data_IF_223186554642
#
_entry.id   IF_223186554642
#
_cell.length_a   1.000
_cell.length_b   1.000
_cell.length_c   1.000
_cell.angle_alpha   90.00
_cell.angle_beta   90.00
_cell.angle_gamma   90.00
#
_symmetry.space_group_name_H-M   'P 1'
#
loop_
_entity.id
_entity.type
_entity.pdbx_description
1 polymer ?
#
# COMPACT_ATOMS: atom_id res chain seq x y z
N UNK A 1 -22.14 32.04 2.19
CA UNK A 1 -22.35 30.82 1.44
C UNK A 1 -21.29 30.48 1.37
N UNK A 2 -21.74 28.83 1.64
CA UNK A 2 -20.92 27.80 1.32
C UNK A 2 -20.90 27.10 0.37
N UNK A 3 -19.80 26.24 -0.51
CA UNK A 3 -19.72 24.63 -1.09
C UNK A 3 -19.65 23.96 -0.40
N UNK A 4 -20.46 22.95 -0.79
CA UNK A 4 -20.70 21.84 0.07
C UNK A 4 -21.05 20.81 -0.77
N UNK A 5 -20.91 19.36 -0.70
CA UNK A 5 -21.13 18.11 -1.50
C UNK A 5 -22.62 17.41 -1.15
N UNK A 6 -23.44 18.01 -1.38
CA UNK A 6 -24.76 17.97 -1.01
C UNK A 6 -25.22 16.15 -1.56
N UNK A 7 -25.67 15.87 -0.47
CA UNK A 7 -26.56 14.79 -0.85
C UNK A 7 -28.22 14.81 -1.68
N UNK A 8 -28.72 14.01 -2.74
CA UNK A 8 -29.96 14.48 -3.13
C UNK A 8 -30.99 13.58 -2.99
N UNK A 9 -30.75 12.61 -2.16
CA UNK A 9 -31.75 11.49 -2.25
C UNK A 9 -33.13 11.99 -1.32
N UNK A 10 -33.20 11.00 -0.09
CA UNK A 10 -34.63 11.98 1.04
C UNK A 10 -34.29 13.16 1.44
N UNK A 11 -35.18 13.72 1.45
CA UNK A 11 -34.59 15.52 2.29
C UNK A 11 -35.77 15.44 3.47
N UNK A 12 -35.44 16.09 4.66
CA UNK A 12 -36.10 16.76 5.35
C UNK A 12 -37.40 17.08 4.81
N UNK A 13 -38.81 17.72 5.28
CA UNK A 13 -39.81 18.55 4.96
C UNK A 13 -40.51 19.58 6.01
N UNK A 14 -40.33 18.59 7.95
CA UNK A 14 -41.03 19.04 8.80
C UNK A 14 -39.27 18.48 9.91
N UNK A 15 -38.99 19.72 10.86
CA UNK A 15 -38.03 19.59 11.88
C UNK A 15 -38.63 18.83 12.92
N UNK A 16 -37.97 18.37 14.13
CA UNK A 16 -38.39 17.39 15.22
C UNK A 16 -38.67 18.80 16.15
N UNK A 17 -39.42 18.54 17.08
CA UNK A 17 -39.31 19.51 18.14
C UNK A 17 -38.11 19.80 18.90
N UNK A 18 -37.45 21.26 19.22
CA UNK A 18 -36.19 21.24 19.39
C UNK A 18 -35.18 21.58 18.57
N UNK A 19 -35.38 21.57 17.44
CA UNK A 19 -34.10 21.72 15.90
C UNK A 19 -34.97 22.91 15.91
N UNK A 20 -33.62 23.66 15.26
CA UNK A 20 -33.72 25.21 14.24
C UNK A 20 -32.94 24.62 13.40
N UNK A 21 -32.97 25.38 12.23
CA UNK A 21 -32.19 25.64 11.11
C UNK A 21 -31.09 26.22 11.50
N UNK A 22 -30.13 25.83 10.90
CA UNK A 22 -28.60 26.40 10.65
C UNK A 22 -27.82 26.65 9.45
N UNK A 23 -28.53 26.04 8.40
CA UNK A 23 -28.15 26.10 6.82
C UNK A 23 -29.32 25.56 6.09
N UNK A 24 -29.29 26.43 4.49
CA UNK A 24 -30.77 26.39 3.79
C UNK A 24 -29.81 26.54 2.74
N UNK A 25 -30.41 25.50 1.62
CA UNK A 25 -30.27 25.64 0.21
C UNK A 25 -31.59 25.52 -0.47
N UNK A 26 -31.48 26.10 -2.26
CA UNK A 26 -32.54 26.16 -2.74
C UNK A 26 -33.31 25.03 -3.15
N UNK A 27 -32.52 23.91 -2.75
CA UNK A 27 -33.05 22.49 -2.87
C UNK A 27 -33.53 21.55 -1.76
N UNK A 28 -32.71 22.03 -0.55
CA UNK A 28 -32.55 21.61 0.99
C UNK A 28 -32.80 23.08 1.98
N UNK A 29 -34.18 23.17 2.34
CA UNK A 29 -34.75 23.85 3.37
C UNK A 29 -33.68 24.13 4.07
N UNK A 30 -33.59 22.30 4.84
CA UNK A 30 -32.82 22.07 6.37
C UNK A 30 -31.88 21.39 6.06
N UNK A 31 -30.85 21.97 5.00
CA UNK A 31 -29.69 21.63 4.86
C UNK A 31 -28.79 21.58 6.00
N UNK A 32 -28.72 22.05 7.14
CA UNK A 32 -28.11 21.71 8.09
C UNK A 32 -29.34 22.30 9.50
N UNK A 33 -29.23 21.65 10.46
CA UNK A 33 -29.97 21.75 11.84
C UNK A 33 -29.09 21.83 12.79
N UNK A 34 -29.88 21.89 14.04
CA UNK A 34 -29.06 21.99 15.54
C UNK A 34 -30.20 21.91 16.11
N UNK A 35 -30.04 20.97 17.18
CA UNK A 35 -30.56 21.60 18.48
C UNK A 35 -29.13 21.39 19.57
N UNK A 36 -29.29 22.87 19.88
CA UNK A 36 -27.63 22.94 20.79
C UNK A 36 -27.86 22.67 22.42
N UNK A 37 -28.88 22.33 22.98
CA UNK A 37 -29.75 21.56 24.27
C UNK A 37 -29.25 20.57 24.36
N UNK A 38 -29.45 19.21 23.52
CA UNK A 38 -29.23 18.09 23.50
C UNK A 38 -27.58 17.88 22.70
N UNK A 39 -27.00 18.72 21.64
CA UNK A 39 -26.26 18.43 21.37
C UNK A 39 -26.15 17.69 20.15
N UNK A 40 -27.40 17.98 19.13
CA UNK A 40 -27.77 16.46 18.31
C UNK A 40 -27.55 18.03 16.53
N UNK A 41 -26.88 17.31 15.40
CA UNK A 41 -26.65 18.22 14.50
C UNK A 41 -26.92 17.23 13.94
N UNK A 42 -27.57 17.84 12.26
CA UNK A 42 -27.90 16.92 11.14
C UNK A 42 -27.38 18.27 9.87
N UNK A 43 -26.56 17.17 8.87
CA UNK A 43 -26.20 18.26 7.82
C UNK A 43 -27.11 16.81 6.56
N UNK A 44 -27.27 17.61 5.00
CA UNK A 44 -27.69 17.04 3.93
C UNK A 44 -26.66 17.16 3.58
N UNK A 45 -25.63 17.05 3.81
CA UNK A 45 -24.16 17.21 3.02
C UNK A 45 -22.70 16.43 3.50
N UNK A 46 -21.79 15.93 2.89
CA UNK A 46 -21.42 14.91 3.00
C UNK A 46 -19.56 16.38 3.62
N UNK A 47 -19.23 16.42 4.69
CA UNK A 47 -18.54 17.18 5.48
C UNK A 47 -16.57 16.36 5.26
N UNK A 48 -17.32 15.04 4.95
CA UNK A 48 -16.03 14.07 4.92
C UNK A 48 -14.99 14.49 3.78
N UNK A 49 -15.75 14.91 2.56
CA UNK A 49 -14.99 14.77 1.37
C UNK A 49 -14.29 16.23 0.79
N UNK A 50 -13.73 16.10 -0.02
CA UNK A 50 -12.57 17.04 -0.09
C UNK A 50 -13.57 18.48 -0.81
N UNK A 51 -14.45 17.92 -1.39
CA UNK A 51 -15.73 18.71 -1.91
C UNK A 51 -16.74 20.07 -1.61
N UNK A 52 -16.05 19.56 -0.37
CA UNK A 52 -17.06 20.16 0.98
C UNK A 52 -15.62 21.32 1.79
N UNK A 53 -15.29 22.36 1.08
CA UNK A 53 -13.40 22.89 1.34
C UNK A 53 -13.84 22.91 3.28
N UNK A 54 -14.88 23.27 4.26
CA UNK A 54 -14.85 23.74 5.08
C UNK A 54 -15.32 22.01 5.78
N UNK A 55 -15.35 21.50 5.29
CA UNK A 55 -16.18 19.94 5.81
C UNK A 55 -14.83 19.40 7.30
N UNK A 56 -13.86 19.35 6.67
CA UNK A 56 -12.42 18.89 7.88
C UNK A 56 -12.91 20.01 9.09
N UNK A 57 -12.86 21.36 9.29
CA UNK A 57 -13.36 22.10 10.48
C UNK A 57 -15.02 21.94 10.95
N UNK A 58 -16.04 21.39 10.08
CA UNK A 58 -17.14 21.23 10.98
C UNK A 58 -17.51 20.27 11.53
N UNK A 59 -16.73 18.75 11.30
CA UNK A 59 -15.88 17.89 11.97
C UNK A 59 -15.13 17.74 13.08
N UNK A 60 -14.45 18.78 13.12
CA UNK A 60 -13.39 19.15 14.20
C UNK A 60 -14.04 19.85 15.26
N UNK A 61 -14.58 21.22 14.96
CA UNK A 61 -15.99 21.46 15.60
C UNK A 61 -16.64 20.42 16.55
N UNK A 62 -17.39 19.75 15.62
CA UNK A 62 -18.13 18.69 16.34
C UNK A 62 -17.47 17.95 17.42
N UNK A 63 -15.86 17.33 17.30
CA UNK A 63 -15.46 16.41 17.62
C UNK A 63 -14.59 16.58 19.05
N UNK A 64 -14.47 18.07 18.82
CA UNK A 64 -13.74 18.93 19.45
C UNK A 64 -14.25 19.70 21.09
N UNK A 65 -14.92 20.66 20.42
CA UNK A 65 -16.15 21.83 20.94
C UNK A 65 -17.72 20.88 21.41
N UNK A 66 -18.35 19.49 20.54
CA UNK A 66 -19.30 19.47 20.72
C UNK A 66 -18.78 18.43 21.89
N UNK A 67 -18.49 17.19 21.29
CA UNK A 67 -18.11 15.88 22.27
C UNK A 67 -17.03 16.06 23.55
N UNK A 68 -16.34 17.21 23.54
CA UNK A 68 -15.26 17.10 24.20
C UNK A 68 -13.98 16.65 24.01
N UNK A 69 -13.82 15.99 22.53
CA UNK A 69 -12.35 15.39 22.52
C UNK A 69 -11.60 16.01 22.65
N UNK A 70 -10.36 15.27 23.31
CA UNK A 70 -8.90 15.98 23.81
C UNK A 70 -7.98 16.35 22.41
N UNK A 71 -7.98 15.18 21.81
CA UNK A 71 -7.17 15.15 20.19
C UNK A 71 -5.51 14.72 20.46
N UNK A 72 -5.91 13.91 21.74
CA UNK A 72 -4.76 13.27 22.50
C UNK A 72 -4.20 11.50 21.98
N UNK A 73 -5.28 11.39 20.89
CA UNK A 73 -4.66 10.44 19.58
C UNK A 73 -3.51 10.98 18.97
N UNK A 74 -2.39 10.64 18.82
CA UNK A 74 -0.87 10.80 18.56
C UNK A 74 0.21 9.56 18.22
N UNK A 75 0.74 9.59 17.02
CA UNK A 75 1.57 8.29 17.01
C UNK A 75 2.92 8.14 18.16
N UNK A 76 3.31 8.93 18.69
CA UNK A 76 3.86 8.55 20.01
C UNK A 76 3.15 8.20 21.07
N UNK A 77 1.88 8.66 21.63
CA UNK A 77 0.75 7.97 22.22
C UNK A 77 0.81 6.93 21.80
N UNK A 78 -0.01 6.69 20.52
CA UNK A 78 0.08 5.22 20.33
C UNK A 78 1.40 4.26 20.39
N UNK A 79 1.95 5.23 19.71
CA UNK A 79 3.54 3.82 19.94
C UNK A 79 3.61 3.71 21.47
N UNK A 80 3.48 4.23 22.46
CA UNK A 80 4.04 4.35 23.94
C UNK A 80 2.96 2.72 24.07
N UNK A 81 1.69 3.13 23.81
CA UNK A 81 1.26 2.14 24.45
C UNK A 81 0.60 1.15 23.45
N UNK A 82 0.93 1.11 22.20
CA UNK A 82 1.24 -0.02 21.81
C UNK A 82 2.59 -1.41 21.94
N UNK A 83 3.41 -0.48 22.87
CA UNK A 83 4.77 -1.39 23.06
C UNK A 83 4.37 -2.22 24.40
N UNK A 84 3.11 -1.21 25.32
CA UNK A 84 3.04 -2.15 26.53
C UNK A 84 1.91 -3.27 26.17
N UNK A 85 1.23 -3.30 24.93
CA UNK A 85 0.28 -4.01 24.54
C UNK A 85 0.47 -5.20 24.42
N UNK A 86 1.88 -5.21 23.60
CA UNK A 86 2.53 -6.39 22.94
C UNK A 86 3.37 -6.73 24.02
N UNK A 87 4.24 -6.28 25.17
CA UNK A 87 4.69 -6.91 25.89
C UNK A 87 3.87 -7.48 26.46
N UNK A 88 2.66 -7.14 27.51
CA UNK A 88 1.56 -7.79 28.08
C UNK A 88 1.11 -8.99 27.23
N UNK A 89 0.72 -8.83 26.16
CA UNK A 89 0.66 -10.00 25.14
C UNK A 89 1.44 -10.54 24.66
N UNK A 90 2.81 -10.91 24.81
CA UNK A 90 3.82 -11.51 24.52
C UNK A 90 4.83 -12.18 25.10
N UNK A 91 4.49 -11.87 26.53
CA UNK A 91 5.43 -11.86 27.61
C UNK A 91 6.48 -12.47 27.39
N UNK A 92 7.20 -13.55 27.82
CA UNK A 92 8.36 -14.23 27.40
C UNK A 92 8.42 -15.37 25.96
N UNK A 93 7.32 -15.02 25.20
CA UNK A 93 6.93 -15.57 24.05
C UNK A 93 7.86 -15.27 23.11
N UNK A 94 8.05 -16.39 21.58
CA UNK A 94 9.09 -15.80 21.24
C UNK A 94 8.01 -15.19 19.26
N UNK A 95 8.04 -14.20 18.59
CA UNK A 95 7.41 -13.66 17.66
C UNK A 95 8.35 -14.37 16.21
N UNK A 96 7.35 -14.37 15.62
CA UNK A 96 7.96 -14.30 13.96
C UNK A 96 7.71 -13.63 13.18
N UNK A 97 8.14 -12.36 12.15
CA UNK A 97 7.41 -11.75 11.51
C UNK A 97 7.80 -11.75 10.02
N UNK A 98 6.53 -12.16 9.10
CA UNK A 98 7.48 -11.81 7.73
C UNK A 98 7.32 -10.70 7.47
N UNK A 99 8.80 -10.17 6.46
CA UNK A 99 8.95 -9.04 5.87
C UNK A 99 8.40 -9.13 4.45
N UNK A 100 8.06 -8.04 4.23
CA UNK A 100 7.67 -7.83 2.51
C UNK A 100 8.34 -7.09 1.85
N UNK A 101 9.33 -6.30 2.42
CA UNK A 101 9.69 -4.77 2.61
C UNK A 101 8.43 -3.89 2.08
N UNK A 102 7.36 -4.13 2.14
CA UNK A 102 6.40 -3.32 2.63
C UNK A 102 6.28 -1.96 3.64
N UNK A 103 5.90 -1.25 3.69
CA UNK A 103 5.87 -0.29 4.97
C UNK A 103 4.83 -0.67 6.18
N UNK A 104 3.51 -1.45 5.83
CA UNK A 104 3.06 -1.65 6.88
C UNK A 104 3.91 -2.89 7.88
N UNK A 105 4.39 -4.30 7.09
CA UNK A 105 5.22 -5.40 7.24
C UNK A 105 6.46 -4.46 8.65
N UNK A 106 7.34 -3.54 7.68
CA UNK A 106 8.09 -2.67 8.20
C UNK A 106 7.95 -2.25 9.52
N UNK A 107 6.84 -1.33 9.27
CA UNK A 107 6.33 -0.18 10.61
C UNK A 107 6.08 -1.71 12.37
N UNK A 108 4.96 -2.46 11.39
CA UNK A 108 4.72 -3.43 12.48
C UNK A 108 6.67 -3.85 13.39
N UNK A 109 7.55 -4.69 12.15
CA UNK A 109 8.52 -5.32 12.86
C UNK A 109 9.42 -4.19 13.65
N UNK A 110 9.58 -3.20 13.23
CA UNK A 110 10.15 -2.51 13.65
C UNK A 110 9.38 -1.89 15.83
N UNK A 111 8.12 -1.42 15.40
CA UNK A 111 7.20 -1.15 16.51
C UNK A 111 7.56 -2.90 17.61
N UNK A 112 7.39 -3.93 16.98
CA UNK A 112 7.40 -5.55 17.98
C UNK A 112 9.42 -4.98 18.38
N UNK A 113 10.15 -5.12 17.63
CA UNK A 113 11.28 -5.10 18.33
C UNK A 113 11.65 -3.75 19.19
N UNK A 114 10.96 -2.78 19.23
CA UNK A 114 11.48 -1.66 20.36
C UNK A 114 10.34 -2.22 21.57
N UNK A 115 9.44 -3.04 21.31
CA UNK A 115 8.79 -3.89 22.34
C UNK A 115 9.30 -4.77 23.18
N UNK A 116 10.30 -5.59 21.98
CA UNK A 116 10.29 -7.03 22.86
C UNK A 116 11.67 -7.36 22.95
N UNK A 117 12.42 -6.58 21.76
CA UNK A 117 13.94 -7.19 21.29
C UNK A 117 14.26 -8.50 20.60
N UNK A 118 15.55 -9.02 21.42
CA UNK A 118 15.46 -10.21 20.35
C UNK A 118 14.50 -11.53 20.30
N UNK A 119 13.33 -11.18 20.96
CA UNK A 119 12.35 -12.36 20.67
C UNK A 119 11.57 -12.27 19.40
N UNK A 120 12.20 -11.13 18.79
CA UNK A 120 11.43 -11.28 17.78
C UNK A 120 12.63 -11.59 16.25
N UNK A 121 11.79 -12.20 15.69
CA UNK A 121 12.90 -12.68 14.47
C UNK A 121 12.16 -12.51 13.00
N UNK A 122 12.38 -11.61 12.17
CA UNK A 122 11.89 -11.41 10.54
C UNK A 122 12.45 -12.42 9.90
N UNK A 123 11.78 -12.95 8.78
CA UNK A 123 11.86 -13.97 7.79
C UNK A 123 11.58 -12.79 6.68
N UNK A 124 12.67 -12.60 5.78
CA UNK A 124 12.76 -11.99 4.46
C UNK A 124 13.30 -12.87 3.58
N UNK A 125 12.10 -13.61 2.29
CA UNK A 125 11.82 -13.96 1.39
C UNK A 125 12.18 -13.37 0.16
N UNK A 126 13.51 -13.47 -0.60
CA UNK A 126 13.45 -12.41 -2.16
C UNK A 126 13.15 -13.41 -2.97
N UNK A 127 12.18 -12.97 -3.45
CA UNK A 127 11.39 -14.27 -4.49
C UNK A 127 12.08 -13.92 -5.66
N UNK A 128 13.01 -12.72 -6.09
CA UNK A 128 13.59 -12.58 -7.67
C UNK A 128 12.83 -11.77 -8.32
N UNK A 129 11.41 -11.18 -7.46
CA UNK A 129 10.65 -10.44 -8.06
C UNK A 129 10.11 -8.72 -7.76
N UNK A 130 11.61 -8.37 -6.62
CA UNK A 130 11.56 -7.08 -6.13
C UNK A 130 12.31 -6.16 -7.33
N UNK A 131 12.14 -4.55 -7.05
CA UNK A 131 12.99 -3.32 -7.92
C UNK A 131 14.67 -3.71 -7.61
N UNK A 132 15.29 -3.23 -8.18
CA UNK A 132 16.40 -3.06 -8.47
C UNK A 132 16.94 -2.00 -6.92
N UNK A 133 18.14 -3.15 -5.74
CA UNK A 133 18.35 -2.97 -4.58
C UNK A 133 17.48 -2.96 -3.58
N UNK A 134 16.43 -3.00 -3.67
CA UNK A 134 15.15 -3.62 -2.82
C UNK A 134 15.98 -4.22 -1.54
N UNK A 135 16.06 -5.31 -1.78
CA UNK A 135 16.41 -7.10 -1.10
C UNK A 135 17.65 -6.18 -0.36
N UNK A 136 18.52 -6.07 -0.80
CA UNK A 136 19.62 -5.22 0.26
C UNK A 136 19.41 -3.74 0.75
N UNK A 137 18.51 -3.13 0.44
CA UNK A 137 17.87 -2.03 1.31
C UNK A 137 17.14 -2.40 2.31
N UNK A 138 16.24 -3.69 2.16
CA UNK A 138 15.90 -4.53 3.33
C UNK A 138 16.51 -4.71 4.63
N UNK A 139 17.83 -5.94 4.07
CA UNK A 139 18.59 -6.19 4.49
C UNK A 139 19.33 -5.44 5.81
N UNK A 140 19.73 -4.26 4.77
CA UNK A 140 20.68 -2.74 5.51
C UNK A 140 20.12 -2.75 6.59
N UNK A 141 18.80 -1.95 6.81
CA UNK A 141 17.75 -1.53 7.47
C UNK A 141 17.57 -2.03 8.28
N UNK A 142 16.99 -3.28 8.25
CA UNK A 142 16.62 -4.09 9.35
C UNK A 142 17.74 -5.22 10.38
N UNK A 143 18.38 -5.13 9.37
CA UNK A 143 19.40 -5.79 10.10
C UNK A 143 20.93 -5.10 10.79
N UNK A 144 21.28 -4.08 10.16
CA UNK A 144 22.81 -3.00 10.21
C UNK A 144 21.95 -1.98 10.84
N UNK A 145 20.97 -1.44 10.48
CA UNK A 145 20.48 0.28 11.01
C UNK A 145 20.13 -0.23 12.38
N UNK A 146 18.86 -1.20 12.46
CA UNK A 146 17.80 -1.41 13.88
C UNK A 146 18.38 -2.74 14.40
N UNK A 147 19.28 -3.22 13.90
CA UNK A 147 20.04 -4.67 14.96
C UNK A 147 19.01 -5.94 15.23
N UNK A 148 17.72 -6.01 13.75
CA UNK A 148 16.49 -6.81 14.32
C UNK A 148 17.55 -8.11 13.42
N UNK A 149 17.05 -9.33 14.21
CA UNK A 149 17.68 -10.43 14.34
C UNK A 149 16.99 -10.82 12.70
N UNK A 150 17.51 -10.99 11.36
CA UNK A 150 17.00 -10.84 10.27
C UNK A 150 17.77 -12.25 9.34
N UNK A 151 16.20 -13.25 8.72
CA UNK A 151 16.72 -14.07 8.08
C UNK A 151 16.55 -13.75 7.20
N UNK A 152 17.44 -13.80 6.12
CA UNK A 152 17.47 -13.17 4.33
C UNK A 152 17.53 -14.68 3.62
N UNK A 153 16.22 -14.83 2.92
CA UNK A 153 16.46 -16.27 2.29
C UNK A 153 16.07 -15.82 0.66
N UNK A 154 17.16 -15.77 -0.10
CA UNK A 154 17.26 -15.96 -1.46
C UNK A 154 16.46 -17.23 -1.86
N UNK A 155 15.28 -16.88 -2.59
CA UNK A 155 14.55 -17.82 -3.22
C UNK A 155 14.34 -17.57 -4.72
N UNK A 156 15.24 -16.55 -5.49
CA UNK A 156 14.86 -16.43 -7.11
C UNK A 156 14.79 -17.55 -8.00
N UNK A 157 15.84 -18.50 -7.31
CA UNK A 157 15.80 -19.58 -8.60
C UNK A 157 14.44 -20.40 -8.49
N UNK A 158 13.89 -20.45 -7.40
CA UNK A 158 12.86 -21.38 -7.48
C UNK A 158 11.65 -20.93 -7.71
N UNK A 159 11.31 -19.51 -7.70
CA UNK A 159 10.58 -18.97 -8.18
C UNK A 159 9.77 -18.62 -9.04
N UNK A 160 11.36 -18.02 -10.03
CA UNK A 160 11.43 -18.15 -11.19
C UNK A 160 11.30 -19.44 -12.32
N UNK A 161 12.21 -20.39 -11.69
CA UNK A 161 11.67 -22.15 -11.92
C UNK A 161 10.48 -22.35 -12.27
N UNK A 162 9.50 -21.89 -10.90
CA UNK A 162 7.97 -22.31 -11.15
C UNK A 162 7.41 -21.30 -12.23
N UNK A 163 7.60 -20.11 -12.47
CA UNK A 163 7.19 -19.02 -13.10
C UNK A 163 7.32 -19.79 -14.50
N UNK A 164 8.21 -20.67 -15.00
CA UNK A 164 8.45 -20.87 -16.53
C UNK A 164 7.72 -21.30 -17.08
N UNK A 165 7.14 -20.64 -18.30
CA UNK A 165 6.04 -20.91 -19.09
C UNK A 165 4.41 -20.99 -18.46
N UNK A 166 4.86 -19.87 -17.86
CA UNK A 166 3.31 -19.65 -17.16
C UNK A 166 3.25 -18.27 -17.72
N UNK A 167 1.81 -18.21 -18.66
CA UNK A 167 1.63 -16.77 -18.54
C UNK A 167 0.36 -16.32 -18.04
N UNK A 168 -0.56 -16.75 -17.92
CA UNK A 168 -1.36 -16.51 -16.94
C UNK A 168 -1.23 -15.92 -15.97
N UNK A 169 -1.96 -14.29 -15.54
CA UNK A 169 -1.73 -13.65 -14.33
C UNK A 169 -2.43 -14.12 -13.13
N UNK A 170 -3.29 -15.16 -12.87
CA UNK A 170 -3.87 -16.03 -11.99
C UNK A 170 -3.39 -16.53 -11.40
N UNK A 171 -2.52 -17.59 -12.47
CA UNK A 171 -1.92 -18.79 -12.25
C UNK A 171 -0.67 -17.79 -12.07
N UNK A 172 0.29 -17.11 -12.26
CA UNK A 172 1.20 -16.44 -11.27
C UNK A 172 1.23 -16.25 -10.38
N UNK A 173 0.06 -15.47 -10.04
CA UNK A 173 -0.24 -15.30 -8.05
C UNK A 173 -0.58 -16.25 -7.34
N UNK A 174 -1.35 -17.07 -7.83
CA UNK A 174 -1.22 -17.79 -6.93
C UNK A 174 -0.30 -18.57 -6.82
N UNK A 175 0.95 -19.51 -8.24
CA UNK A 175 2.11 -19.93 -7.63
C UNK A 175 3.37 -19.38 -6.63
N UNK A 176 3.05 -17.96 -7.03
CA UNK A 176 3.40 -16.94 -6.28
C UNK A 176 3.18 -16.62 -4.33
N UNK A 177 1.87 -16.81 -4.39
CA UNK A 177 1.78 -17.04 -3.03
C UNK A 177 1.68 -18.46 -2.25
N UNK A 178 1.73 -19.63 -3.24
CA UNK A 178 1.86 -20.88 -2.45
C UNK A 178 3.44 -20.65 -2.07
N UNK A 179 4.44 -20.77 -3.11
CA UNK A 179 5.60 -20.76 -3.03
C UNK A 179 6.23 -19.63 -1.69
N UNK A 180 5.64 -18.66 -1.73
CA UNK A 180 5.67 -17.91 -0.78
C UNK A 180 5.00 -18.51 0.73
N UNK A 181 4.89 -18.76 1.00
CA UNK A 181 4.26 -19.67 2.33
C UNK A 181 4.98 -20.32 2.77
N UNK A 182 5.01 -21.99 1.44
CA UNK A 182 6.23 -22.82 1.46
C UNK A 182 7.46 -22.35 1.93
N UNK A 183 8.45 -21.28 1.43
CA UNK A 183 9.52 -20.94 1.42
C UNK A 183 9.53 -20.07 3.36
N UNK A 184 8.08 -19.91 3.77
CA UNK A 184 8.18 -19.21 4.81
C UNK A 184 7.99 -20.00 5.98
N UNK A 185 7.20 -21.04 5.49
CA UNK A 185 7.00 -22.20 6.52
C UNK A 185 8.77 -22.98 7.03
N UNK A 186 9.26 -23.61 5.93
CA UNK A 186 10.50 -23.92 5.65
C UNK A 186 11.44 -23.16 6.62
N UNK A 187 11.75 -21.67 6.45
CA UNK A 187 12.84 -20.49 7.69
C UNK A 187 12.24 -20.87 8.94
N UNK A 188 10.94 -20.47 8.65
CA UNK A 188 10.18 -21.19 10.35
C UNK A 188 10.61 -22.21 10.77
N UNK A 189 10.26 -23.06 10.61
CA UNK A 189 10.75 -24.75 11.12
C UNK A 189 12.15 -24.64 11.64
N UNK A 190 12.62 -23.89 10.81
CA UNK A 190 14.34 -24.06 10.98
C UNK A 190 14.67 -23.18 12.18
N UNK A 191 13.89 -22.32 12.48
CA UNK A 191 13.77 -21.79 13.68
C UNK A 191 13.61 -22.41 15.10
N UNK A 192 12.97 -23.74 15.01
CA UNK A 192 12.73 -24.31 16.12
C UNK A 192 10.94 -23.85 16.50
N UNK A 193 10.63 -23.55 15.48
CA UNK A 193 8.72 -22.95 15.98
C UNK A 193 9.11 -21.36 16.82
N UNK A 194 7.53 -20.88 16.80
CA UNK A 194 7.04 -19.42 17.65
C UNK A 194 6.14 -19.74 17.51
N UNK A 195 5.51 -19.16 19.17
CA UNK A 195 4.53 -18.75 19.61
C UNK A 195 3.58 -17.81 19.29
N UNK A 196 4.10 -17.12 18.89
CA UNK A 196 3.24 -15.95 17.56
C UNK A 196 4.02 -15.65 16.37
N UNK A 197 3.16 -15.03 15.58
CA UNK A 197 3.36 -14.76 13.94
C UNK A 197 2.56 -13.30 14.27
N UNK A 198 3.27 -12.13 14.08
CA UNK A 198 3.45 -10.77 13.77
C UNK A 198 2.73 -10.40 11.74
N UNK A 199 1.78 -9.69 12.08
CA UNK A 199 1.17 -9.18 10.99
C UNK A 199 0.81 -7.40 10.70
N UNK A 200 1.05 -6.69 9.61
CA UNK A 200 0.92 -5.74 9.24
C UNK A 200 -0.83 -5.13 9.23
N UNK A 201 -1.46 -5.70 9.29
CA UNK A 201 -3.09 -6.18 9.34
C UNK A 201 -3.50 -4.28 9.47
N UNK A 202 -4.19 -3.71 9.25
CA UNK A 202 -4.72 -2.58 9.29
C UNK A 202 -6.11 -2.27 9.56
N UNK A 203 -6.63 -1.37 9.79
CA UNK A 203 -7.86 -0.84 10.19
C UNK A 203 -8.89 -1.25 9.15
N UNK A 204 -8.58 -0.60 7.83
CA UNK A 204 -9.24 -1.11 6.94
C UNK A 204 -9.50 -2.67 6.00
N UNK A 205 -8.52 -3.08 6.73
CA UNK A 205 -8.27 -4.84 6.46
C UNK A 205 -9.32 -5.20 7.57
N UNK A 206 -9.62 -5.04 8.81
CA UNK A 206 -10.89 -5.28 9.40
C UNK A 206 -11.93 -4.60 9.24
N UNK A 207 -12.04 -3.88 8.99
CA UNK A 207 -13.70 -3.11 8.57
C UNK A 207 -14.32 -4.38 7.51
N UNK A 208 -13.08 -4.63 6.42
CA UNK A 208 -13.51 -5.35 4.85
C UNK A 208 -13.90 -6.42 5.92
N UNK A 209 -13.18 -7.04 6.59
CA UNK A 209 -13.41 -8.77 7.18
C UNK A 209 -15.08 -8.71 7.95
N UNK A 210 -15.33 -7.77 8.70
CA UNK A 210 -16.43 -7.70 9.54
C UNK A 210 -17.39 -7.10 8.92
N UNK A 211 -17.76 -6.80 7.57
CA UNK A 211 -19.04 -5.91 7.14
C UNK A 211 -19.24 -6.85 6.39
N UNK A 212 -19.43 -8.43 6.53
CA UNK A 212 -20.61 -9.38 6.38
C UNK A 212 -21.95 -9.61 6.70
N UNK A 213 -22.23 -8.86 6.66
CA UNK A 213 -23.95 -8.69 6.80
C UNK A 213 -24.64 -9.22 5.08
N UNK A 214 -24.33 -10.87 5.50
CA UNK A 214 -25.32 -11.34 4.83
C UNK A 214 -25.57 -11.98 3.27
N UNK A 215 -24.71 -11.78 2.47
CA UNK A 215 -23.86 -11.81 1.23
C UNK A 215 -22.85 -12.55 0.69
N UNK A 216 -22.51 -13.25 -0.32
CA UNK A 216 -21.32 -14.19 -0.75
C UNK A 216 -20.19 -13.56 -0.97
N UNK A 217 -19.04 -13.55 0.16
CA UNK A 217 -18.02 -12.75 -0.07
C UNK A 217 -17.04 -13.56 -0.88
N UNK A 218 -17.36 -12.97 -1.91
CA UNK A 218 -15.77 -13.79 -2.91
C UNK A 218 -14.74 -12.79 -2.38
N UNK A 219 -13.74 -13.60 -1.83
CA UNK A 219 -12.75 -13.99 -1.53
C UNK A 219 -11.66 -12.98 -2.04
N UNK A 220 -12.23 -11.43 -2.11
CA UNK A 220 -11.19 -9.96 -2.75
C UNK A 220 -10.21 -9.82 -1.43
N UNK A 221 -9.74 -10.59 -1.46
CA UNK A 221 -8.03 -10.11 -0.68
C UNK A 221 -7.31 -11.54 -0.17
N UNK A 222 -7.26 -12.29 -0.60
CA UNK A 222 -6.67 -13.65 0.34
C UNK A 222 -5.32 -14.03 0.22
N UNK A 223 -4.41 -12.67 -0.06
CA UNK A 223 -3.00 -13.41 0.28
C UNK A 223 -2.12 -11.84 1.16
N UNK A 224 -3.00 -10.83 1.30
CA UNK A 224 -2.01 -9.56 1.70
C UNK A 224 -2.08 -9.27 3.05
N UNK A 225 -3.05 -9.75 4.13
CA UNK A 225 -3.19 -9.53 5.36
C UNK A 225 -3.73 -10.17 6.28
N UNK A 226 -5.08 -10.78 5.44
CA UNK A 226 -5.83 -11.34 6.46
C UNK A 226 -6.15 -12.75 5.63
N UNK A 227 -5.31 -13.46 4.71
CA UNK A 227 -5.30 -14.46 4.53
C UNK A 227 -5.28 -15.62 5.94
N UNK A 228 -6.27 -15.73 6.65
CA UNK A 228 -6.66 -17.26 7.34
C UNK A 228 -5.04 -18.35 7.35
N UNK A 229 -4.64 -17.77 8.54
CA UNK A 229 -2.98 -18.90 8.12
C UNK A 229 -3.94 -20.68 8.08
N UNK A 230 -2.93 -21.70 7.64
CA UNK A 230 -2.91 -22.61 7.21
C UNK A 230 -3.70 -23.46 8.49
N UNK A 231 -4.81 -24.21 8.49
CA UNK A 231 -4.99 -24.73 9.91
C UNK A 231 -3.93 -25.27 10.57
N UNK A 232 -3.03 -25.76 10.04
CA UNK A 232 -1.68 -26.12 10.45
C UNK A 232 -1.09 -25.17 11.66
N UNK A 233 -0.92 -24.18 11.37
CA UNK A 233 -0.29 -23.06 12.01
C UNK A 233 -0.70 -22.23 13.85
N UNK A 234 -0.20 -23.04 14.63
CA UNK A 234 -0.54 -23.50 15.92
C UNK A 234 -0.15 -21.76 16.57
N UNK A 235 -0.46 -20.89 15.80
CA UNK A 235 0.55 -19.53 16.43
C UNK A 235 -0.86 -18.68 16.66
N UNK A 236 -0.34 -17.58 17.59
CA UNK A 236 -1.49 -16.92 17.93
C UNK A 236 -0.74 -15.44 17.19
N UNK A 237 -1.34 -14.63 16.45
CA UNK A 237 -1.69 -13.16 16.02
C UNK A 237 -1.34 -12.19 16.72
N UNK A 238 0.00 -11.60 16.29
CA UNK A 238 0.49 -10.23 16.92
C UNK A 238 -0.16 -9.17 16.14
N UNK A 239 -0.96 -8.33 16.15
CA UNK A 239 -1.33 -7.35 14.95
C UNK A 239 -1.59 -5.83 15.55
N UNK A 240 -0.56 -5.44 15.78
CA UNK A 240 -0.28 -4.03 16.20
C UNK A 240 -0.55 -2.86 16.01
N UNK A 241 -0.88 -3.15 14.33
CA UNK A 241 -1.03 -1.46 13.51
C UNK A 241 -2.90 -2.23 13.30
N UNK A 242 -3.45 -2.90 13.77
CA UNK A 242 -5.25 -3.08 13.29
C UNK A 242 -6.44 -2.18 13.58
N UNK A 243 -5.45 -0.66 14.48
CA UNK A 243 -6.33 0.16 14.75
C UNK A 243 -6.12 1.56 13.87
N UNK A 244 -4.76 1.24 12.99
CA UNK A 244 -4.43 2.59 12.07
C UNK A 244 -5.22 2.52 10.54
N UNK A 245 -5.32 3.87 10.48
CA UNK A 245 -5.60 4.04 8.63
C UNK A 245 -3.66 4.17 8.38
N UNK A 246 -3.25 4.13 6.81
CA UNK A 246 -2.57 3.81 5.98
C UNK A 246 -1.74 4.94 6.21
N UNK A 247 -1.81 6.06 6.13
CA UNK A 247 -1.22 7.79 6.04
C UNK A 247 -0.66 7.82 7.76
N UNK A 248 -1.69 7.13 9.25
CA UNK A 248 -1.12 6.98 10.37
C UNK A 248 -0.05 6.13 10.39
N UNK A 249 0.16 4.63 9.43
CA UNK A 249 1.36 4.01 9.34
C UNK A 249 2.26 4.58 9.01
N UNK A 250 2.32 5.27 8.13
CA UNK A 250 3.60 6.36 7.78
C UNK A 250 4.28 7.42 8.99
N UNK A 251 3.11 7.64 9.86
CA UNK A 251 3.33 8.83 10.78
C UNK A 251 4.01 8.14 11.87
N UNK A 252 3.48 6.82 12.40
CA UNK A 252 4.39 5.95 13.14
C UNK A 252 5.32 5.62 12.56
N UNK A 253 5.77 4.98 11.38
CA UNK A 253 7.03 4.83 10.78
C UNK A 253 8.07 5.73 10.78
N UNK A 254 7.78 7.27 10.68
CA UNK A 254 8.62 8.43 11.01
C UNK A 254 9.23 8.26 12.52
N UNK A 255 7.92 8.34 13.56
CA UNK A 255 8.17 8.22 14.83
C UNK A 255 9.06 7.44 15.51
N UNK A 256 9.10 5.94 14.66
CA UNK A 256 9.94 5.18 15.00
C UNK A 256 10.99 5.14 14.48
N UNK A 257 11.85 6.17 13.51
CA UNK A 257 12.84 6.32 12.91
C UNK A 257 13.10 5.20 11.58
N UNK A 258 12.32 5.26 10.70
CA UNK A 258 12.61 4.76 10.11
C UNK A 258 12.88 5.52 8.87
N UNK A 259 13.54 4.79 7.75
CA UNK A 259 13.79 5.83 6.86
C UNK A 259 13.04 6.40 5.70
N UNK A 260 12.71 7.72 5.23
CA UNK A 260 11.75 8.27 4.50
C UNK A 260 11.77 7.38 3.04
N UNK A 261 12.81 6.65 2.86
CA UNK A 261 13.06 5.87 1.65
C UNK A 261 12.18 4.36 1.88
N UNK A 262 12.04 3.85 3.08
CA UNK A 262 10.93 3.17 2.91
C UNK A 262 9.65 3.92 3.26
N UNK A 263 9.16 4.03 4.40
CA UNK A 263 7.79 4.96 4.94
C UNK A 263 7.34 6.02 3.60
N UNK A 264 7.91 6.09 3.38
CA UNK A 264 7.50 7.28 2.16
C UNK A 264 6.60 6.19 0.41
N UNK A 265 7.92 5.08 0.27
CA UNK A 265 7.30 4.32 -1.08
C UNK A 265 6.12 3.90 -1.31
N UNK A 266 6.23 4.45 -2.43
CA UNK A 266 4.53 3.58 -3.69
C UNK A 266 4.20 2.44 -2.80
N UNK A 267 3.11 1.69 -2.86
CA UNK A 267 2.42 0.38 -2.71
C UNK A 267 3.60 -0.23 -3.58
N UNK A 268 3.91 -1.92 -3.30
CA UNK A 268 4.31 -2.88 -4.25
C UNK A 268 3.63 -3.68 -4.53
N UNK A 269 2.77 -4.58 -5.23
CA UNK A 269 2.27 -5.55 -5.20
C UNK A 269 3.08 -6.77 -4.62
N UNK A 270 2.39 -7.61 -4.10
CA UNK A 270 2.89 -9.24 -3.67
C UNK A 270 3.76 -9.73 -4.31
N UNK A 271 3.16 -10.22 -5.76
CA UNK A 271 3.65 -10.92 -6.88
C UNK A 271 4.91 -10.06 -7.35
N UNK A 272 4.83 -8.59 -6.72
CA UNK A 272 6.09 -7.64 -7.47
C UNK A 272 5.95 -7.45 -9.05
N UNK A 273 7.26 -7.51 -9.45
CA UNK A 273 7.58 -7.16 -10.66
C UNK A 273 6.75 -8.70 -11.71
N UNK A 274 6.21 -9.36 -11.59
CA UNK A 274 5.40 -10.90 -11.91
C UNK A 274 4.40 -10.02 -13.29
N UNK A 275 3.50 -9.13 -12.40
CA UNK A 275 2.69 -9.01 -12.50
C UNK A 275 2.77 -7.30 -13.71
N UNK A 276 3.98 -7.02 -13.76
CA UNK A 276 4.28 -6.01 -14.26
C UNK A 276 5.24 -6.33 -15.22
N UNK A 277 5.37 -7.73 -15.93
CA UNK A 277 5.89 -8.58 -16.92
C UNK A 277 4.31 -9.77 -17.76
N UNK A 278 3.49 -8.03 -18.22
CA UNK A 278 2.48 -9.68 -19.14
C UNK A 278 2.68 -10.90 -19.56
N UNK A 279 2.45 -12.08 -19.43
CA UNK A 279 2.98 -12.93 -20.28
C UNK A 279 3.98 -13.76 -19.78
N UNK A 280 4.67 -14.61 -19.92
CA UNK A 280 6.00 -15.24 -19.29
C UNK A 280 6.83 -14.58 -18.76
N UNK A 281 7.04 -14.40 -17.49
CA UNK A 281 8.67 -14.09 -16.20
C UNK A 281 9.50 -14.78 -16.53
N UNK A 282 10.61 -14.18 -16.98
CA UNK A 282 11.66 -14.79 -16.96
C UNK A 282 13.37 -14.19 -16.03
N UNK A 283 14.10 -14.22 -16.45
CA UNK A 283 15.15 -13.62 -15.37
C UNK A 283 15.68 -12.47 -16.03
N UNK A 284 15.53 -12.11 -17.29
CA UNK A 284 16.29 -11.68 -18.25
C UNK A 284 15.02 -11.09 -18.20
N UNK A 285 13.99 -11.12 -18.59
CA UNK A 285 13.01 -9.93 -17.96
C UNK A 285 12.39 -8.98 -17.14
N UNK A 286 12.94 -9.73 -15.86
CA UNK A 286 12.41 -9.41 -14.37
C UNK A 286 13.85 -7.84 -14.49
N UNK A 287 15.12 -8.23 -14.66
CA UNK A 287 16.30 -7.70 -15.13
C UNK A 287 16.52 -6.36 -16.25
N UNK A 288 15.37 -6.63 -16.78
CA UNK A 288 15.56 -5.76 -17.88
C UNK A 288 14.27 -4.94 -17.19
N UNK A 289 13.35 -4.94 -16.58
CA UNK A 289 12.30 -4.42 -16.14
C UNK A 289 12.82 -3.42 -14.94
N UNK A 290 13.78 -4.03 -13.78
CA UNK A 290 14.59 -3.30 -13.01
C UNK A 290 14.88 -1.88 -13.65
N UNK A 291 15.75 -2.43 -14.96
CA UNK A 291 16.48 -1.17 -15.21
C UNK A 291 15.55 -0.29 -15.34
N UNK A 292 14.83 0.02 -16.34
CA UNK A 292 13.79 0.67 -16.90
C UNK A 292 12.99 1.57 -15.59
N UNK A 293 12.62 0.76 -14.67
CA UNK A 293 11.68 0.67 -13.44
C UNK A 293 12.78 2.01 -12.68
N UNK A 294 13.97 1.31 -12.37
CA UNK A 294 15.20 2.63 -11.82
C UNK A 294 15.11 3.70 -12.08
N UNK A 295 15.52 4.04 -14.00
CA UNK A 295 15.35 5.26 -14.46
C UNK A 295 14.12 5.81 -14.19
N UNK A 296 12.99 5.53 -14.79
CA UNK A 296 12.06 6.68 -14.18
C UNK A 296 11.99 6.86 -12.97
N UNK A 297 11.80 5.74 -11.91
CA UNK A 297 12.04 6.60 -10.44
C UNK A 297 12.66 7.64 -10.04
N UNK A 298 13.92 7.38 -10.51
CA UNK A 298 14.93 8.04 -10.65
C UNK A 298 14.77 9.95 -10.79
N UNK A 299 14.36 9.89 -11.95
CA UNK A 299 13.81 11.07 -12.82
C UNK A 299 12.19 11.53 -12.15
N UNK A 300 11.45 10.67 -11.87
CA UNK A 300 10.11 11.42 -11.02
C UNK A 300 11.05 11.56 -9.52
N UNK A 301 11.80 11.42 -8.94
CA UNK A 301 12.75 11.50 -7.49
C UNK A 301 13.39 13.39 -8.13
N UNK A 302 14.31 12.69 -8.92
CA UNK A 302 14.71 14.28 -9.31
C UNK A 302 14.13 15.45 -9.48
N UNK A 303 13.04 15.33 -9.70
CA UNK A 303 11.62 16.31 -10.17
C UNK A 303 11.08 16.37 -9.40
N UNK A 304 11.12 15.94 -8.06
CA UNK A 304 10.41 16.31 -6.87
C UNK A 304 9.20 15.71 -7.19
N UNK A 305 8.60 15.22 -8.07
CA UNK A 305 7.26 14.53 -8.11
C UNK A 305 6.72 13.15 -7.69
N UNK A 306 7.87 12.55 -6.81
CA UNK A 306 7.62 11.41 -5.94
C UNK A 306 6.02 11.20 -4.95
N UNK A 307 6.29 12.42 -4.17
CA UNK A 307 5.27 12.02 -3.18
C UNK A 307 3.80 12.72 -3.59
N UNK A 308 3.91 13.83 -5.08
CA UNK A 308 2.55 13.86 -5.68
C UNK A 308 1.96 12.99 -6.52
N UNK A 309 2.88 11.56 -6.48
CA UNK A 309 2.04 10.63 -6.81
C UNK A 309 1.55 9.46 -6.17
N UNK A 310 0.37 8.80 -6.53
CA UNK A 310 0.27 7.90 -5.43
C UNK A 310 0.85 6.60 -5.98
N UNK A 311 1.17 6.20 -6.99
CA UNK A 311 2.03 4.54 -7.56
C UNK A 311 2.57 5.12 -9.02
N UNK A 312 3.89 5.10 -8.93
CA UNK A 312 4.54 4.84 -9.99
C UNK A 312 5.46 3.64 -10.49
N UNK A 313 5.32 3.14 -11.70
CA UNK A 313 6.37 2.50 -12.03
C UNK A 313 6.27 1.84 -13.79
N UNK A 314 6.85 0.43 -13.75
CA UNK A 314 7.50 0.07 -15.82
C UNK A 314 6.41 -0.73 -16.14
N UNK A 315 6.11 -1.14 -16.57
CA UNK A 315 5.09 -2.26 -17.10
C UNK A 315 6.28 -2.93 -18.91
N UNK A 316 6.50 -3.82 -18.83
CA UNK A 316 7.20 -4.76 -19.51
C UNK A 316 6.20 -5.48 -21.03
N UNK A 317 6.50 -4.77 -21.93
CA UNK A 317 4.92 -5.32 -23.06
C UNK A 317 5.79 -6.82 -24.09
N UNK A 318 5.00 -7.56 -24.21
CA UNK A 318 4.54 -8.60 -24.74
C UNK A 318 5.17 -8.04 -26.04
N UNK A 319 5.25 -7.37 -26.73
CA UNK A 319 5.67 -7.09 -27.85
C UNK A 319 7.14 -6.54 -28.40
N UNK A 320 7.94 -6.90 -29.72
CA UNK A 320 8.78 -6.58 -30.01
C UNK A 320 8.26 -5.12 -31.24
N UNK A 321 9.12 -4.32 -31.25
CA UNK A 321 9.46 -2.91 -31.89
C UNK A 321 10.67 -2.58 -32.55
N UNK A 322 10.22 -2.04 -34.10
CA UNK A 322 11.64 -1.79 -35.07
C UNK A 322 12.10 -0.32 -34.64
N UNK A 323 13.47 0.11 -34.38
CA UNK A 323 14.22 0.83 -34.20
C UNK A 323 14.87 1.38 -34.63
N UNK A 324 15.72 2.60 -34.96
CA UNK A 324 16.58 2.73 -35.47
C UNK A 324 17.58 3.12 -33.99
N UNK A 325 19.00 2.80 -33.58
CA UNK A 325 19.33 3.30 -32.64
C UNK A 325 21.47 3.18 -32.86
N UNK A 326 22.01 4.31 -32.77
CA UNK A 326 23.17 4.48 -33.49
C UNK A 326 23.23 4.47 -35.03
N UNK A 327 23.44 3.59 -35.97
CA UNK A 327 23.25 3.73 -37.18
C UNK A 327 23.06 2.34 -37.37
N UNK A 328 22.37 1.36 -36.84
CA UNK A 328 22.12 0.27 -36.99
C UNK A 328 20.41 0.11 -36.43
N UNK A 329 19.88 -0.94 -37.27
CA UNK A 329 18.58 -1.52 -37.00
C UNK A 329 18.01 -2.29 -36.09
N UNK A 330 17.40 -1.91 -34.93
CA UNK A 330 17.04 -2.69 -33.90
C UNK A 330 15.78 -3.55 -34.06
N UNK A 331 15.46 -4.59 -33.11
CA UNK A 331 13.98 -5.34 -32.74
C UNK A 331 14.20 -5.55 -31.33
N UNK A 332 14.08 -4.81 -30.36
CA UNK A 332 13.91 -4.77 -29.45
C UNK A 332 12.31 -4.72 -28.57
N UNK A 333 12.66 -4.97 -27.10
CA UNK A 333 11.06 -4.87 -26.60
C UNK A 333 10.49 -3.31 -26.22
N UNK A 334 9.13 -3.13 -26.17
CA UNK A 334 8.53 -1.85 -25.82
C UNK A 334 8.08 -2.38 -23.96
N UNK A 335 7.89 -0.76 -23.28
CA UNK A 335 7.82 -0.57 -22.52
C UNK A 335 7.07 0.43 -22.06
N UNK A 336 5.76 0.27 -20.91
CA UNK A 336 4.53 1.30 -20.82
C UNK A 336 5.06 1.93 -19.29
N UNK A 337 4.67 3.30 -19.14
CA UNK A 337 5.38 3.75 -18.31
C UNK A 337 3.56 4.22 -17.55
N UNK A 338 3.86 3.75 -16.00
CA UNK A 338 1.96 4.11 -15.07
C UNK A 338 2.48 5.17 -14.26
N UNK A 339 2.00 6.43 -13.95
CA UNK A 339 1.45 6.20 -12.85
C UNK A 339 0.05 7.35 -12.72
N UNK A 340 0.23 6.99 -11.24
CA UNK A 340 -1.56 7.27 -10.88
C UNK A 340 -1.71 8.50 -9.75
N UNK A 341 -2.62 9.45 -9.77
CA UNK A 341 -3.28 9.99 -8.92
C UNK A 341 -4.43 9.38 -8.04
N UNK A 342 -4.28 9.09 -6.48
CA UNK A 342 -5.64 8.35 -6.49
C UNK A 342 -5.75 9.11 -4.50
N UNK A 343 -7.16 8.85 -3.54
CA UNK A 343 -7.35 9.23 -2.48
C UNK A 343 -6.99 7.37 -1.66
N UNK A 344 -7.82 6.73 -2.34
CA UNK A 344 -7.94 5.44 -1.96
C UNK A 344 -7.76 4.23 -2.41
N UNK A 345 -7.19 4.54 -3.73
CA UNK A 345 -6.92 2.96 -4.44
C UNK A 345 -8.40 2.91 -5.40
N UNK A 346 -9.15 2.73 -4.83
CA UNK A 346 -10.36 2.68 -5.71
C UNK A 346 -10.81 3.19 -6.74
N UNK A 347 -10.80 4.54 -7.16
CA UNK A 347 -10.73 5.61 -8.39
C UNK A 347 -8.98 6.03 -8.43
N UNK A 348 -8.48 5.92 -9.46
CA UNK A 348 -7.42 6.71 -9.85
C UNK A 348 -7.00 7.43 -11.32
N UNK A 349 -6.65 8.44 -11.22
CA UNK A 349 -6.58 9.49 -12.26
C UNK A 349 -5.05 9.15 -13.08
N UNK A 350 -4.84 9.24 -14.43
CA UNK A 350 -3.31 9.46 -14.75
C UNK A 350 -2.67 10.59 -14.51
N UNK A 351 -1.56 10.25 -13.84
CA UNK A 351 -0.55 11.33 -13.57
C UNK A 351 -0.27 12.18 -14.47
N UNK A 352 -0.69 13.82 -14.44
CA UNK A 352 -0.38 14.55 -16.09
C UNK A 352 0.71 14.66 -16.41
N UNK A 353 1.84 13.96 -16.24
CA UNK A 353 3.22 14.58 -16.66
C UNK A 353 3.18 15.87 -17.70
N UNK A 354 4.17 16.58 -17.61
CA UNK A 354 4.96 17.66 -18.95
C UNK A 354 5.07 16.55 -19.80
N UNK A 355 5.11 16.38 -21.64
CA UNK A 355 5.30 15.92 -22.26
C UNK A 355 7.00 15.78 -22.23
N UNK A 356 7.51 17.24 -22.20
CA UNK A 356 9.01 17.07 -22.23
C UNK A 356 9.55 16.35 -20.79
N UNK A 357 9.19 16.05 -19.51
CA UNK A 357 9.56 15.22 -18.73
C UNK A 357 9.54 13.76 -19.24
N UNK A 358 8.08 13.30 -19.82
CA UNK A 358 8.21 12.01 -20.30
C UNK A 358 9.10 11.94 -21.78
N UNK A 359 9.72 12.87 -22.81
CA UNK A 359 10.42 12.50 -23.42
C UNK A 359 11.66 12.43 -23.04
N UNK A 360 12.49 13.04 -21.88
CA UNK A 360 13.65 12.60 -21.32
C UNK A 360 13.90 11.51 -20.91
N UNK A 361 12.48 11.40 -20.06
CA UNK A 361 12.63 9.64 -19.49
C UNK A 361 12.84 8.64 -20.65
N UNK A 362 11.86 8.97 -21.61
CA UNK A 362 12.35 7.79 -22.69
C UNK A 362 13.69 7.94 -23.14
N UNK A 363 13.87 8.61 -23.38
CA UNK A 363 15.52 8.96 -23.95
C UNK A 363 16.27 8.23 -23.10
N UNK A 364 16.77 8.56 -22.15
CA UNK A 364 17.24 7.89 -20.86
C UNK A 364 17.19 6.48 -21.14
N UNK A 365 15.81 5.83 -21.10
CA UNK A 365 15.69 4.31 -20.54
C UNK A 365 15.66 3.41 -22.34
N UNK A 366 15.89 4.55 -23.24
CA UNK A 366 16.12 3.70 -24.82
C UNK A 366 17.83 3.78 -24.52
N UNK A 367 18.18 4.84 -24.44
CA UNK A 367 20.06 4.50 -24.65
C UNK A 367 20.76 3.98 -23.50
N UNK A 368 20.06 4.11 -22.59
CA UNK A 368 21.02 3.71 -20.75
C UNK A 368 20.38 1.69 -20.86
N UNK A 369 19.14 1.45 -21.53
CA UNK A 369 18.34 -0.26 -21.36
C UNK A 369 18.63 -0.73 -22.29
N UNK A 370 19.41 -1.26 -22.75
CA UNK A 370 19.66 -2.43 -23.83
C UNK A 370 18.67 -3.68 -24.06
N UNK A 371 17.66 -3.38 -25.06
CA UNK A 371 16.69 -4.34 -25.00
C UNK A 371 15.44 -3.94 -24.89
N UNK A 372 15.43 -2.33 -24.47
CA UNK A 372 14.14 -1.64 -25.36
C UNK A 372 14.39 -0.35 -26.10
N UNK A 373 13.78 -0.42 -26.96
CA UNK A 373 13.47 0.57 -28.17
C UNK A 373 12.47 1.90 -28.18
N UNK A 374 11.55 0.96 -27.31
CA UNK A 374 10.25 1.79 -27.67
C UNK A 374 9.52 2.03 -25.90
N UNK A 375 9.26 3.71 -26.01
CA UNK A 375 8.33 3.97 -24.16
C UNK A 375 7.13 3.95 -24.92
N UNK A 376 5.73 3.74 -23.67
CA UNK A 376 5.05 4.44 -23.98
C UNK A 376 4.50 4.96 -22.61
N UNK A 377 3.63 6.07 -22.26
CA UNK A 377 2.88 6.32 -21.13
C UNK A 377 1.33 6.34 -21.49
N UNK A 378 0.45 5.43 -20.40
CA UNK A 378 -0.69 4.53 -20.25
C UNK A 378 -1.39 5.94 -19.67
N UNK A 379 -1.91 6.39 -20.18
CA UNK A 379 -3.38 7.38 -20.44
C UNK A 379 -4.54 6.80 -19.47
N UNK A 380 -4.56 5.63 -19.42
CA UNK A 380 -6.08 5.15 -18.83
C UNK A 380 -6.59 5.29 -17.49
N UNK A 381 -7.91 6.05 -16.95
CA UNK A 381 -7.91 6.29 -15.79
C UNK A 381 -8.58 4.62 -14.96
N UNK A 382 -8.23 4.71 -13.53
CA UNK A 382 -9.19 3.25 -13.23
C UNK A 382 -10.45 4.10 -12.74
N UNK A 383 -11.90 3.59 -13.25
CA UNK A 383 -12.04 3.36 -14.22
C UNK A 383 -12.00 3.44 -15.70
N UNK A 384 -11.51 3.14 -17.01
CA UNK A 384 -12.09 1.52 -16.97
C UNK A 384 -10.71 0.86 -17.22
N UNK A 385 -10.02 1.01 -16.70
CA UNK A 385 -8.61 0.17 -16.63
C UNK A 385 -8.11 0.16 -14.98
N UNK A 386 -7.11 -0.54 -14.79
CA UNK A 386 -6.65 -0.64 -13.43
C UNK A 386 -5.38 0.09 -13.28
N UNK A 387 -4.90 0.08 -12.04
CA UNK A 387 -3.87 0.65 -11.59
C UNK A 387 -2.46 -0.48 -12.18
N UNK A 388 -2.33 -1.79 -12.26
CA UNK A 388 -1.51 -2.79 -12.53
C UNK A 388 -1.72 -3.25 -13.64
N UNK A 389 -0.93 -3.80 -14.60
CA UNK A 389 -1.58 -4.27 -16.09
C UNK A 389 -2.00 -5.95 -16.01
#
# INVERSE_FOLDING_TARGET
REQVWMSHGDRVTALPPGFRVVGTSDGAPFAATADDQRHFYGVQFHPEVVHTPHGAQLLKNFTHHVCGCRGDWTMAGFRAEAIERIRAQVGSGRVICGLSGGVDSSVAAVLIHEAIGDQLTCIFVDHGLMRAGEAEQVVQTFRDRFNIRLVHRDASDLFLGQLSGVTDPEQKRKIIGRLFIEVFEEEQNKLGGADFLAQGTLYPDVIESISAAGGPSVTIKSHHNVGGLPETMRMKLVEPLRELFKDEVRALGRELGIPEAIVGRHPFPGPGLAIRIPGEVTREKADLLRKVDSIYLEEIRAAGLYDAIWQAFAVLLPVRTVGVMGDSRTYDQACALRAVTSTDGMTADVYPFDMGFLTRVANRIVNEVRGINRVTYDITSKPPGTIEW
#
